data_IF_348938702545
#
_entry.id   IF_348938702545
#
_cell.length_a   1.000
_cell.length_b   1.000
_cell.length_c   1.000
_cell.angle_alpha   90.00
_cell.angle_beta   90.00
_cell.angle_gamma   90.00
#
_symmetry.space_group_name_H-M   'P 1'
#
loop_
_entity.id
_entity.type
_entity.pdbx_description
1 polymer ?
#
# COMPACT_ATOMS: atom_id res chain seq x y z
N UNK A 1 0.91 0.66 23.19
CA UNK A 1 0.41 1.10 24.53
C UNK A 1 -0.62 1.45 25.19
N UNK A 2 -2.31 1.21 23.83
CA UNK A 2 -3.13 1.72 24.31
C UNK A 2 -3.54 0.26 25.01
N UNK A 3 -3.17 -1.33 24.50
CA UNK A 3 -3.80 -2.38 25.17
C UNK A 3 -2.80 -3.09 26.28
N UNK A 4 -1.50 -2.12 26.74
CA UNK A 4 -1.00 -2.04 28.06
C UNK A 4 -1.62 -1.27 29.50
N UNK A 5 -2.64 -0.77 28.53
CA UNK A 5 -3.34 0.27 29.90
C UNK A 5 -4.51 -0.63 30.00
N UNK A 6 -5.36 -1.18 29.30
CA UNK A 6 -6.39 -1.90 29.00
C UNK A 6 -7.55 -1.16 28.18
N UNK A 7 -7.37 -0.68 27.54
CA UNK A 7 -8.01 0.40 26.22
C UNK A 7 -8.18 -0.70 25.34
N UNK A 8 -9.13 -0.71 24.56
CA UNK A 8 -9.36 -1.57 23.92
C UNK A 8 -9.17 -0.81 22.50
N UNK A 9 -8.40 0.24 22.14
CA UNK A 9 -7.79 0.84 20.87
C UNK A 9 -7.78 -0.31 19.58
N UNK A 10 -8.20 -0.47 18.55
CA UNK A 10 -7.51 -0.97 17.58
C UNK A 10 -7.32 0.38 16.25
N UNK A 11 -6.62 -0.40 15.24
CA UNK A 11 -5.99 0.51 13.99
C UNK A 11 -6.83 -0.14 13.21
N UNK A 12 -7.22 1.30 12.45
CA UNK A 12 -8.02 0.99 11.33
C UNK A 12 -7.29 1.34 10.08
N UNK A 13 -6.89 0.49 8.74
CA UNK A 13 -6.60 0.38 6.99
C UNK A 13 -7.52 1.42 6.72
N UNK A 14 -7.53 2.66 6.91
CA UNK A 14 -8.60 3.39 6.29
C UNK A 14 -7.94 3.74 4.98
N UNK A 15 -8.74 4.06 3.98
CA UNK A 15 -8.39 4.17 2.33
C UNK A 15 -7.46 5.71 2.32
N UNK A 16 -6.96 5.92 2.18
CA UNK A 16 -5.42 6.53 2.09
C UNK A 16 -5.22 7.13 3.69
N UNK A 17 -5.68 6.81 4.42
CA UNK A 17 -5.04 7.06 5.88
C UNK A 17 -5.30 6.13 6.89
N UNK A 18 -4.45 6.04 8.06
CA UNK A 18 -4.92 5.21 9.07
C UNK A 18 -5.16 5.42 9.91
N UNK A 19 -5.94 5.53 10.63
CA UNK A 19 -6.95 5.42 11.94
C UNK A 19 -7.13 4.47 12.51
N UNK A 20 -7.57 5.28 14.47
CA UNK A 20 -7.57 4.30 15.44
C UNK A 20 -9.50 4.06 15.99
N UNK A 21 -9.82 3.01 15.72
CA UNK A 21 -10.89 3.00 16.44
C UNK A 21 -10.80 2.31 18.36
N UNK A 22 -12.00 2.88 19.03
CA UNK A 22 -12.27 2.53 20.22
C UNK A 22 -14.01 2.04 20.07
N UNK A 23 -14.19 1.21 20.73
CA UNK A 23 -15.45 0.76 21.44
C UNK A 23 -15.85 1.55 22.22
N UNK A 24 -17.16 1.85 22.11
CA UNK A 24 -18.10 3.25 23.42
C UNK A 24 -19.00 2.81 23.77
N UNK A 25 -19.87 2.87 24.56
CA UNK A 25 -20.81 2.23 24.67
C UNK A 25 -22.39 2.78 23.71
N UNK A 26 -22.64 3.88 23.24
CA UNK A 26 -23.01 3.97 22.14
C UNK A 26 -22.30 3.71 20.60
N UNK A 27 -21.42 2.95 20.56
CA UNK A 27 -21.01 2.17 18.94
C UNK A 27 -19.35 2.51 19.29
N UNK A 28 -18.59 3.42 18.47
CA UNK A 28 -17.39 3.53 17.96
C UNK A 28 -16.82 5.17 17.89
N UNK A 29 -15.83 5.53 18.24
CA UNK A 29 -14.80 6.25 18.69
C UNK A 29 -14.16 6.37 17.49
N UNK A 30 -13.78 7.07 16.33
CA UNK A 30 -12.77 6.80 14.94
C UNK A 30 -11.85 8.06 15.39
N UNK A 31 -10.51 7.61 15.29
CA UNK A 31 -9.83 9.17 15.91
C UNK A 31 -8.78 8.81 14.87
N UNK A 32 -7.92 10.13 14.61
CA UNK A 32 -7.24 10.55 13.84
C UNK A 32 -5.85 10.41 14.31
N UNK A 33 -5.04 9.67 14.60
CA UNK A 33 -3.60 9.60 15.64
C UNK A 33 -2.59 10.25 15.34
N UNK A 34 -2.29 10.66 13.48
CA UNK A 34 -1.36 11.34 13.35
C UNK A 34 -2.08 12.75 13.03
N UNK A 35 -3.40 13.46 13.81
CA UNK A 35 -3.72 14.70 14.07
C UNK A 35 -4.50 14.89 15.45
N UNK A 36 -3.28 14.84 16.60
CA UNK A 36 -3.70 14.96 18.10
C UNK A 36 -4.52 13.63 18.42
N UNK A 37 -4.58 13.09 18.02
CA UNK A 37 -6.19 12.05 18.57
C UNK A 37 -7.27 12.57 18.27
N UNK A 38 -7.67 13.86 16.83
CA UNK A 38 -8.99 14.18 17.33
C UNK A 38 -9.87 13.18 16.28
N UNK A 39 -11.44 13.05 17.19
CA UNK A 39 -12.44 12.06 16.67
C UNK A 39 -12.87 12.68 15.27
N UNK A 40 -13.12 11.86 14.52
CA UNK A 40 -13.42 12.13 12.89
C UNK A 40 -15.25 11.59 13.15
N UNK A 41 -16.38 12.61 12.53
CA UNK A 41 -17.50 12.26 12.42
C UNK A 41 -18.02 11.52 11.19
N UNK A 42 -18.94 10.86 11.20
CA UNK A 42 -19.49 10.06 10.30
C UNK A 42 -19.32 10.49 8.88
N UNK A 43 -19.65 11.76 8.76
CA UNK A 43 -19.66 12.69 6.89
C UNK A 43 -18.23 12.65 6.91
N UNK A 44 -17.55 13.52 7.76
CA UNK A 44 -16.24 13.29 7.06
C UNK A 44 -15.33 12.06 6.94
N UNK A 45 -15.83 11.08 7.67
CA UNK A 45 -15.33 9.41 7.14
C UNK A 45 -15.78 9.18 5.82
N UNK A 46 -16.72 9.28 5.71
CA UNK A 46 -17.51 9.35 4.13
C UNK A 46 -16.99 10.20 3.15
N UNK A 47 -16.65 11.42 3.11
CA UNK A 47 -16.01 12.11 2.14
C UNK A 47 -14.82 11.91 2.45
N UNK A 48 -13.58 11.28 3.37
CA UNK A 48 -12.21 10.64 3.05
C UNK A 48 -12.19 9.82 2.45
N UNK A 49 -13.32 8.63 2.30
CA UNK A 49 -13.03 7.67 1.82
C UNK A 49 -13.80 7.72 0.37
N UNK A 50 -14.59 8.54 -0.24
CA UNK A 50 -14.96 8.37 -1.41
C UNK A 50 -14.00 8.64 -2.68
N UNK A 51 -13.14 9.60 -2.81
CA UNK A 51 -12.01 9.32 -3.73
C UNK A 51 -11.35 8.16 -3.95
N UNK A 52 -11.45 6.87 -3.09
CA UNK A 52 -11.03 5.55 -3.42
C UNK A 52 -11.83 4.80 -3.53
N UNK A 53 -13.10 5.29 -3.86
CA UNK A 53 -14.63 4.28 -3.97
C UNK A 53 -15.06 4.75 -5.09
N UNK A 54 -14.30 5.22 -6.01
CA UNK A 54 -14.89 5.49 -7.35
C UNK A 54 -15.27 7.03 -7.63
N UNK A 55 -15.78 7.69 -6.33
CA UNK A 55 -16.18 8.58 -6.06
C UNK A 55 -17.71 8.75 -5.66
N UNK A 56 -18.19 7.29 -5.02
CA UNK A 56 -19.39 6.84 -4.33
C UNK A 56 -19.02 7.44 -2.86
N UNK A 57 -20.11 7.88 -2.33
CA UNK A 57 -20.26 8.20 -0.45
C UNK A 57 -20.31 6.88 -0.38
N UNK A 58 -19.95 6.16 0.80
CA UNK A 58 -20.28 5.19 1.40
C UNK A 58 -21.27 4.97 1.82
N UNK A 59 -22.24 4.37 1.89
CA UNK A 59 -23.42 4.14 3.07
C UNK A 59 -22.82 3.37 4.38
N UNK A 60 -23.82 3.61 5.13
CA UNK A 60 -23.76 2.85 6.45
C UNK A 60 -22.94 1.47 6.87
N UNK A 61 -23.77 0.74 6.00
CA UNK A 61 -23.06 -0.80 5.75
C UNK A 61 -21.60 -0.79 5.66
N UNK A 62 -20.97 -0.04 4.23
CA UNK A 62 -19.75 0.07 3.84
C UNK A 62 -18.63 0.61 4.57
N UNK A 63 -19.63 1.59 5.17
CA UNK A 63 -18.49 2.51 6.17
C UNK A 63 -18.13 1.27 7.70
N UNK A 64 -18.81 1.10 7.54
CA UNK A 64 -18.68 0.24 8.84
C UNK A 64 -17.65 -1.28 9.04
N UNK A 65 -17.57 -1.48 7.42
CA UNK A 65 -16.92 -2.70 7.18
C UNK A 65 -15.22 -1.82 6.76
N UNK A 66 -15.26 -0.47 6.30
CA UNK A 66 -14.16 0.25 6.08
C UNK A 66 -13.23 0.43 7.52
N UNK A 67 -14.27 0.37 8.84
CA UNK A 67 -14.43 0.71 9.96
C UNK A 67 -13.26 -0.41 10.73
N UNK A 68 -13.99 -1.91 10.34
CA UNK A 68 -13.44 -2.99 11.08
C UNK A 68 -12.02 -2.76 10.85
N UNK A 69 -11.64 -3.77 12.36
CA UNK A 69 -10.22 -3.68 12.74
C UNK A 69 -9.03 -4.48 12.02
N UNK A 70 -8.36 -3.69 11.64
CA UNK A 70 -7.40 -4.07 10.36
C UNK A 70 -6.28 -5.29 11.12
N UNK A 71 -6.05 -6.26 10.47
CA UNK A 71 -5.04 -7.72 11.01
C UNK A 71 -3.31 -7.01 10.86
N UNK A 72 -2.98 -7.39 11.90
CA UNK A 72 -1.59 -7.19 11.95
C UNK A 72 -0.65 -7.01 10.82
N UNK A 73 -1.14 -8.30 9.97
CA UNK A 73 -0.50 -8.12 8.41
C UNK A 73 -1.05 -6.83 7.44
N UNK A 74 -2.30 -6.40 7.37
CA UNK A 74 -2.50 -5.37 6.78
C UNK A 74 -1.64 -4.12 6.97
N UNK A 75 -1.65 -3.88 8.47
CA UNK A 75 -1.13 -2.72 8.88
C UNK A 75 0.39 -2.56 8.45
N UNK A 76 1.15 -3.99 8.87
CA UNK A 76 2.44 -4.32 8.35
C UNK A 76 2.99 -3.63 6.82
N UNK A 77 1.78 -4.35 6.08
CA UNK A 77 1.81 -3.75 4.51
C UNK A 77 1.75 -2.66 4.30
N UNK A 78 0.65 -1.96 5.10
CA UNK A 78 0.59 0.04 4.81
C UNK A 78 1.85 0.50 5.22
N UNK A 79 2.81 -0.17 6.36
CA UNK A 79 3.77 0.51 6.98
C UNK A 79 4.99 0.46 6.02
N UNK A 80 4.97 -0.59 5.35
CA UNK A 80 5.49 -0.77 4.30
C UNK A 80 5.88 -0.37 3.02
N UNK A 81 4.72 -0.17 2.77
CA UNK A 81 3.96 0.54 1.36
C UNK A 81 4.37 2.09 1.73
N UNK A 82 4.47 2.70 2.43
CA UNK A 82 4.88 4.14 2.92
C UNK A 82 6.15 3.99 2.57
N UNK A 83 6.69 3.35 3.86
CA UNK A 83 8.35 3.81 3.60
C UNK A 83 9.13 2.84 2.45
N UNK A 84 8.08 2.22 1.19
CA UNK A 84 8.42 2.27 0.05
C UNK A 84 8.76 3.50 -0.77
N UNK A 85 7.74 4.25 -0.77
CA UNK A 85 7.26 5.67 -1.05
C UNK A 85 8.29 6.49 -1.02
N UNK A 86 8.49 6.53 0.78
CA UNK A 86 9.63 7.62 1.03
C UNK A 86 10.88 7.15 0.86
N UNK A 87 11.45 5.99 0.09
CA UNK A 87 12.84 5.25 0.11
C UNK A 87 12.85 5.65 -1.48
N UNK A 88 11.59 5.58 -2.20
CA UNK A 88 11.84 5.34 -3.67
C UNK A 88 12.11 7.06 -4.00
N UNK A 89 10.88 8.28 -3.01
CA UNK A 89 11.30 9.30 -3.70
C UNK A 89 12.63 10.09 -3.26
N UNK A 90 13.32 9.78 -2.34
CA UNK A 90 14.64 9.49 -1.82
C UNK A 90 15.56 8.98 -2.41
N UNK A 91 15.54 8.28 -3.41
CA UNK A 91 16.25 7.57 -4.59
C UNK A 91 17.03 6.62 -3.91
N UNK A 92 16.82 6.33 -2.91
CA UNK A 92 17.37 4.99 -1.46
C UNK A 92 16.86 3.61 -2.46
N UNK A 93 17.19 3.17 -3.58
CA UNK A 93 16.81 1.89 -4.21
C UNK A 93 16.58 0.59 -3.51
N UNK A 94 17.66 0.61 -2.75
CA UNK A 94 17.73 -0.39 -1.80
C UNK A 94 17.23 -0.68 -0.51
N UNK A 95 16.38 0.76 -0.51
CA UNK A 95 15.56 0.52 1.08
C UNK A 95 14.51 0.39 0.46
N UNK A 96 14.18 0.92 -1.08
CA UNK A 96 12.94 0.74 -1.67
C UNK A 96 12.55 -0.65 -1.92
N UNK A 97 13.54 -1.03 -2.48
CA UNK A 97 13.25 -2.91 -2.89
C UNK A 97 12.95 -3.89 -1.57
N UNK A 98 14.02 -3.40 -0.60
CA UNK A 98 13.96 -4.00 0.50
C UNK A 98 12.19 -3.90 1.09
N UNK A 99 12.06 -3.27 1.00
CA UNK A 99 9.97 -2.63 2.12
C UNK A 99 9.64 -3.41 0.68
N UNK A 100 9.59 -3.31 -0.32
CA UNK A 100 8.57 -4.17 -1.29
C UNK A 100 9.38 -5.61 -1.52
N UNK A 101 9.96 -6.13 -0.87
CA UNK A 101 10.15 -7.67 -0.59
C UNK A 101 9.54 -7.94 0.49
N UNK A 102 10.11 -7.32 1.59
CA UNK A 102 9.00 -7.68 2.59
C UNK A 102 7.41 -7.33 2.33
N UNK A 103 7.21 -6.21 1.43
CA UNK A 103 5.79 -7.12 1.34
C UNK A 103 5.29 -8.07 0.66
N UNK A 104 5.89 -8.78 -0.53
CA UNK A 104 5.85 -9.68 -0.77
C UNK A 104 5.99 -11.13 -0.44
N UNK A 105 6.58 -11.11 0.86
CA UNK A 105 6.92 -12.14 1.98
C UNK A 105 5.96 -12.42 2.82
N UNK A 106 5.10 -10.99 2.90
CA UNK A 106 3.47 -11.35 3.55
C UNK A 106 2.28 -11.49 2.66
N UNK A 107 2.63 -11.07 1.34
CA UNK A 107 1.44 -11.14 0.87
C UNK A 107 2.14 -11.68 -1.03
N UNK A 108 2.19 -12.72 -0.93
CA UNK A 108 2.97 -13.34 -2.49
C UNK A 108 1.83 -12.97 -3.41
N UNK A 109 2.53 -12.63 -4.46
CA UNK A 109 2.00 -11.77 -6.01
C UNK A 109 0.99 -10.79 -6.11
N UNK A 110 1.16 -9.85 -4.39
CA UNK A 110 0.60 -8.56 -4.85
C UNK A 110 1.44 -7.69 -5.55
N UNK A 111 0.27 -7.19 -6.81
CA UNK A 111 0.95 -6.87 -8.04
C UNK A 111 1.85 -5.73 -7.91
N UNK A 112 0.96 -4.63 -6.78
CA UNK A 112 2.27 -3.36 -7.04
C UNK A 112 3.43 -3.20 -5.93
N UNK A 113 3.76 -4.34 -5.52
CA UNK A 113 4.31 -4.68 -4.78
C UNK A 113 5.72 -5.71 -5.82
N UNK A 114 5.61 -6.19 -6.62
CA UNK A 114 6.53 -6.42 -7.82
C UNK A 114 6.50 -5.47 -8.52
N UNK A 115 5.79 -4.63 -8.88
CA UNK A 115 5.70 -3.40 -9.64
C UNK A 115 7.36 -3.04 -9.61
N UNK A 116 6.91 -2.12 -7.77
CA UNK A 116 7.26 -1.60 -6.74
C UNK A 116 9.02 -2.31 -6.50
N UNK A 117 9.09 -3.32 -6.69
CA UNK A 117 10.68 -3.79 -6.15
C UNK A 117 11.44 -3.66 -7.58
N UNK A 118 10.47 -4.22 -8.60
CA UNK A 118 10.92 -4.49 -10.31
C UNK A 118 11.87 -2.77 -10.59
N UNK A 119 11.08 -1.90 -10.14
CA UNK A 119 11.46 -0.58 -10.57
C UNK A 119 12.59 -0.48 -9.67
N UNK A 120 12.74 -0.94 -8.53
CA UNK A 120 13.50 -0.87 -7.74
C UNK A 120 14.86 -1.31 -7.76
N UNK A 121 15.03 -2.81 -8.58
CA UNK A 121 15.48 -3.51 -8.71
C UNK A 121 16.32 -2.88 -10.27
N UNK A 122 15.46 -2.33 -11.18
CA UNK A 122 15.61 -1.67 -12.50
C UNK A 122 17.19 -0.28 -11.97
N UNK A 123 16.53 0.30 -11.07
CA UNK A 123 17.39 1.61 -10.67
C UNK A 123 18.64 1.14 -9.79
N UNK A 124 18.80 0.19 -9.46
CA UNK A 124 20.08 -0.66 -8.91
C UNK A 124 20.70 -1.56 -10.08
N UNK A 125 20.45 -1.38 -11.18
CA UNK A 125 20.77 -2.34 -12.28
C UNK A 125 21.06 -3.98 -12.06
N UNK A 126 19.78 -4.34 -11.46
CA UNK A 126 19.56 -5.64 -10.91
C UNK A 126 18.58 -6.23 -11.73
N UNK A 127 19.16 -6.10 -13.43
CA UNK A 127 18.01 -6.11 -14.74
C UNK A 127 17.42 -7.46 -14.87
N UNK A 128 17.99 -8.42 -14.21
CA UNK A 128 17.28 -9.89 -14.27
C UNK A 128 16.14 -9.78 -13.30
N UNK A 129 16.42 -9.37 -11.79
CA UNK A 129 15.32 -9.17 -10.72
C UNK A 129 14.41 -8.25 -11.54
N UNK A 130 14.47 -6.89 -12.04
CA UNK A 130 13.62 -5.89 -12.63
C UNK A 130 12.71 -6.70 -13.34
N UNK A 131 13.26 -7.40 -14.61
CA UNK A 131 12.33 -8.40 -15.82
C UNK A 131 11.47 -9.27 -15.07
N UNK A 132 11.96 -9.95 -14.13
CA UNK A 132 11.45 -10.99 -13.31
C UNK A 132 9.97 -10.24 -12.99
N UNK A 133 10.19 -9.27 -12.15
CA UNK A 133 8.85 -8.44 -11.45
C UNK A 133 8.17 -8.51 -11.88
N UNK A 134 8.43 -7.21 -13.05
CA UNK A 134 7.97 -6.43 -14.45
C UNK A 134 6.81 -7.56 -14.97
N UNK A 135 7.45 -8.70 -15.28
CA UNK A 135 6.51 -9.29 -16.75
C UNK A 135 5.65 -9.88 -15.48
N UNK A 136 5.88 -10.60 -14.53
CA UNK A 136 5.07 -11.04 -13.51
C UNK A 136 3.91 -9.67 -13.26
N UNK A 137 4.46 -8.43 -12.60
CA UNK A 137 3.11 -7.71 -12.51
C UNK A 137 2.23 -7.71 -14.08
N UNK A 138 2.36 -7.58 -14.54
CA UNK A 138 2.50 -7.37 -16.60
C UNK A 138 0.78 -8.52 -16.83
N UNK A 139 1.47 -10.01 -15.82
CA UNK A 139 0.61 -10.74 -16.09
C UNK A 139 -0.50 -10.80 -15.31
N UNK A 140 0.01 -10.47 -13.92
CA UNK A 140 -1.32 -10.06 -12.85
C UNK A 140 -2.29 -9.31 -13.68
N UNK A 141 -1.68 -7.73 -13.96
CA UNK A 141 -2.64 -6.62 -14.08
C UNK A 141 -2.14 -5.94 -15.75
N UNK A 142 -2.70 -6.55 -16.77
CA UNK A 142 -2.25 -6.57 -18.24
C UNK A 142 -2.81 -4.88 -18.20
N UNK A 143 -3.98 -4.59 -17.59
CA UNK A 143 -4.36 -3.19 -18.18
C UNK A 143 -4.39 -2.42 -17.02
N UNK A 144 -3.14 -2.43 -16.37
CA UNK A 144 -2.96 -1.21 -15.51
C UNK A 144 -2.56 -0.06 -15.98
N UNK A 145 -3.02 1.24 -15.75
CA UNK A 145 -3.04 2.41 -16.08
C UNK A 145 -1.44 2.33 -16.34
N UNK A 146 0.05 2.15 -15.93
CA UNK A 146 0.88 2.28 -16.05
C UNK A 146 1.59 1.15 -17.21
N UNK A 147 0.52 0.11 -17.44
CA UNK A 147 0.96 -1.14 -17.94
C UNK A 147 2.27 -0.72 -19.47
N UNK A 148 1.75 0.63 -19.90
CA UNK A 148 2.51 0.82 -21.40
C UNK A 148 4.24 0.76 -20.98
N UNK A 149 4.23 1.71 -19.65
CA UNK A 149 5.36 2.16 -18.92
C UNK A 149 6.41 1.14 -19.06
N UNK A 150 5.62 0.07 -17.99
CA UNK A 150 6.55 -1.07 -17.60
C UNK A 150 6.80 -1.91 -18.76
N UNK A 151 5.88 -2.04 -20.01
CA UNK A 151 6.29 -2.81 -21.46
C UNK A 151 7.51 -2.03 -21.75
N UNK A 152 7.29 -0.41 -21.79
CA UNK A 152 8.43 0.02 -22.25
C UNK A 152 9.85 -0.54 -21.76
N UNK A 153 10.18 -0.41 -20.38
CA UNK A 153 11.15 -1.07 -19.60
C UNK A 153 11.78 -2.48 -19.97
N UNK A 154 10.19 -3.36 -20.30
CA UNK A 154 11.01 -4.39 -20.23
C UNK A 154 11.38 -5.10 -22.07
N UNK A 155 11.30 -4.19 -22.84
CA UNK A 155 11.37 -4.26 -24.50
C UNK A 155 12.99 -3.36 -24.18
N UNK A 156 13.41 -2.76 -23.40
CA UNK A 156 15.00 -2.07 -23.00
C UNK A 156 15.45 -2.97 -22.71
N UNK A 157 15.01 -3.73 -21.49
CA UNK A 157 16.32 -4.39 -20.81
C UNK A 157 16.24 -5.53 -21.58
N UNK A 158 15.56 -6.17 -22.64
CA UNK A 158 15.75 -7.33 -23.35
C UNK A 158 16.38 -6.78 -24.73
N UNK A 159 16.69 -5.85 -25.20
CA UNK A 159 17.87 -5.20 -25.89
C UNK A 159 19.15 -5.19 -25.35
N UNK A 160 19.03 -4.75 -24.26
CA UNK A 160 20.28 -5.11 -23.25
C UNK A 160 21.41 -6.08 -23.59
N UNK A 161 20.20 -7.07 -23.02
CA UNK A 161 20.95 -8.69 -23.27
C UNK A 161 21.38 -8.88 -24.91
N UNK A 162 20.65 -8.55 -25.29
CA UNK A 162 21.39 -8.80 -26.74
C UNK A 162 22.46 -8.30 -27.03
N UNK A 163 23.04 -6.87 -26.67
CA UNK A 163 24.05 -6.46 -27.30
C UNK A 163 25.54 -6.54 -25.89
N UNK A 164 25.05 -7.74 -25.39
CA UNK A 164 26.32 -7.78 -23.94
C UNK A 164 26.13 -8.99 -24.10
N UNK A 165 26.41 -9.90 -25.32
CA UNK A 165 26.54 -11.27 -26.45
C UNK A 165 27.06 -11.22 -27.68
#
# INVERSE_FOLDING_TARGET
VARRLGIPLDGVSFPGHFLVRLPVDDGVLVMDPFNGGRPLGVDELRERARPHLGGEIPDDRALAQILDPAPHRAILVRILRNLHGVYADGEQWDRAARSADRVLKLVPDQAEALRDRGMAYLHLGHLGGARHDLARYLQLNPEAHDAGAMRGHLVELSNQRIRAH
#
